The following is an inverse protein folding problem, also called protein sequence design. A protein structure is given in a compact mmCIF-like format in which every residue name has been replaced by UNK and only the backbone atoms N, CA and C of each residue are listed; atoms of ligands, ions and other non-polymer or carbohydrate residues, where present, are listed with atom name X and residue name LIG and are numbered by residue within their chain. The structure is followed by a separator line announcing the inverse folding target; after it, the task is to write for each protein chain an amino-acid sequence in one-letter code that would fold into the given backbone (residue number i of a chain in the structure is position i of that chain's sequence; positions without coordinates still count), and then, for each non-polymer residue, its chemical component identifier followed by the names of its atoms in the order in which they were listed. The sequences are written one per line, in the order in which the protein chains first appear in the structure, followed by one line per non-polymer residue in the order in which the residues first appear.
data_IF_218429020705
#
_entry.id   IF_218429020705
#
_cell.length_a   1.000
_cell.length_b   1.000
_cell.length_c   1.000
_cell.angle_alpha   90.00
_cell.angle_beta   90.00
_cell.angle_gamma   90.00
#
_symmetry.space_group_name_H-M   'P 1'
#
loop_
_entity.id
_entity.type
_entity.pdbx_description
1 polymer ?
#
# COMPACT_ATOMS: atom_id res chain seq x y z
N UNK A 1 -5.17 -32.93 -6.29
CA UNK A 1 -3.57 -33.78 -6.10
C UNK A 1 -2.81 -33.11 -6.37
N UNK A 2 -2.75 -32.02 -6.23
CA UNK A 2 -1.76 -31.05 -6.36
C UNK A 2 -1.48 -30.84 -4.77
N UNK A 3 -2.25 -30.72 -3.87
CA UNK A 3 -2.49 -30.51 -2.43
C UNK A 3 -1.29 -31.30 -1.21
N UNK A 4 -1.03 -32.43 -1.90
CA UNK A 4 -0.64 -33.79 -1.27
C UNK A 4 0.94 -33.96 -1.56
N UNK A 5 1.61 -33.03 -2.10
CA UNK A 5 3.08 -33.17 -2.84
C UNK A 5 3.31 -31.53 -1.79
N UNK A 6 3.32 -31.06 -1.45
CA UNK A 6 3.98 -29.67 -0.94
C UNK A 6 3.96 -29.77 0.60
N UNK A 7 3.10 -30.33 1.31
CA UNK A 7 2.83 -30.59 2.48
C UNK A 7 4.15 -32.09 2.73
N UNK A 8 4.22 -32.90 2.22
CA UNK A 8 5.49 -33.54 2.11
C UNK A 8 7.34 -32.88 1.75
N UNK A 9 7.26 -32.45 0.85
CA UNK A 9 8.34 -31.44 0.99
C UNK A 9 8.79 -30.09 1.52
N UNK A 10 8.03 -29.87 2.27
CA UNK A 10 8.32 -29.09 3.87
C UNK A 10 8.67 -29.84 4.55
N UNK A 11 8.35 -30.82 5.20
CA UNK A 11 8.39 -31.82 5.69
C UNK A 11 10.11 -32.54 5.59
N UNK A 12 9.56 -33.47 4.49
CA UNK A 12 11.66 -33.97 4.02
C UNK A 12 12.58 -32.65 4.39
N UNK A 13 12.57 -31.54 4.04
CA UNK A 13 13.21 -30.50 4.18
C UNK A 13 13.60 -30.53 5.71
N UNK A 14 12.53 -29.97 6.54
CA UNK A 14 12.74 -29.88 7.94
C UNK A 14 13.88 -31.08 8.39
N UNK A 15 13.41 -32.23 8.38
CA UNK A 15 13.68 -33.63 8.80
C UNK A 15 15.29 -33.18 8.12
N UNK A 16 15.59 -33.32 7.17
CA UNK A 16 16.62 -33.30 6.20
C UNK A 16 17.43 -32.04 6.73
N UNK A 17 17.68 -31.13 7.43
CA UNK A 17 17.94 -29.85 7.57
C UNK A 17 18.69 -29.79 9.15
N UNK A 18 17.20 -31.00 10.02
CA UNK A 18 17.47 -31.32 11.28
C UNK A 18 18.60 -32.16 11.75
N UNK A 19 18.75 -33.26 10.70
CA UNK A 19 19.67 -34.40 10.72
C UNK A 19 20.97 -33.60 10.61
N UNK A 20 21.55 -32.60 10.01
CA UNK A 20 22.41 -32.16 9.07
C UNK A 20 22.99 -30.68 10.67
N UNK A 21 22.22 -30.66 10.82
CA UNK A 21 22.69 -29.35 12.32
C UNK A 21 22.26 -27.80 11.27
N UNK A 22 22.12 -27.73 10.56
CA UNK A 22 21.96 -27.07 9.60
C UNK A 22 20.59 -26.29 10.15
N UNK A 23 20.89 -25.28 11.49
CA UNK A 23 19.48 -24.21 11.55
C UNK A 23 20.08 -23.43 10.37
N UNK A 24 18.89 -23.64 9.35
CA UNK A 24 18.38 -22.67 8.50
C UNK A 24 17.43 -21.33 8.75
N UNK A 25 18.22 -20.77 9.67
CA UNK A 25 16.96 -19.06 10.22
C UNK A 25 16.56 -18.72 9.15
N UNK A 26 15.59 -18.81 8.44
CA UNK A 26 15.12 -18.02 7.11
C UNK A 26 14.96 -16.51 7.25
N UNK A 27 14.62 -16.18 8.30
CA UNK A 27 14.81 -14.72 8.92
C UNK A 27 15.83 -14.50 10.29
N UNK A 28 16.47 -13.67 10.12
CA UNK A 28 17.22 -13.21 11.66
C UNK A 28 16.43 -13.36 13.01
N UNK A 29 17.04 -14.36 13.33
CA UNK A 29 16.11 -14.14 14.90
C UNK A 29 15.74 -12.85 15.75
N UNK A 30 16.20 -12.11 15.63
CA UNK A 30 15.56 -11.13 16.29
C UNK A 30 14.46 -10.22 15.98
N UNK A 31 14.02 -10.55 14.43
CA UNK A 31 13.03 -10.22 13.62
C UNK A 31 11.90 -11.34 13.64
N UNK A 32 11.97 -12.42 13.89
CA UNK A 32 11.58 -13.80 14.26
C UNK A 32 10.76 -13.38 15.92
N UNK A 33 11.90 -13.01 16.91
CA UNK A 33 11.37 -12.71 18.42
C UNK A 33 10.31 -11.16 18.49
N UNK A 34 10.51 -10.29 17.56
CA UNK A 34 9.74 -8.85 17.27
C UNK A 34 8.28 -9.93 16.93
N UNK A 35 8.30 -10.69 16.16
CA UNK A 35 6.85 -11.32 15.66
C UNK A 35 6.13 -11.92 16.58
N UNK A 36 6.79 -13.01 17.80
CA UNK A 36 6.54 -13.75 17.93
C UNK A 36 5.94 -12.73 19.14
N UNK A 37 7.09 -11.95 19.63
CA UNK A 37 6.34 -10.44 20.77
C UNK A 37 5.33 -10.20 20.59
N UNK A 38 4.84 -9.30 19.05
CA UNK A 38 4.20 -8.91 19.17
C UNK A 38 2.66 -9.56 19.22
N UNK A 39 3.10 -11.48 18.34
CA UNK A 39 1.82 -12.12 18.72
C UNK A 39 1.30 -12.24 19.78
N UNK A 40 1.87 -12.51 20.94
CA UNK A 40 1.95 -13.14 22.57
C UNK A 40 1.64 -11.77 23.03
N UNK A 41 1.67 -10.71 22.81
CA UNK A 41 1.27 -9.49 23.55
C UNK A 41 -0.18 -8.99 23.09
N UNK A 42 -0.54 -8.72 24.42
CA UNK A 42 -2.40 -8.37 24.35
C UNK A 42 -2.82 -7.24 24.21
N UNK A 43 -1.82 -6.15 23.99
CA UNK A 43 -1.85 -5.07 23.62
C UNK A 43 -2.05 -5.05 21.79
N UNK A 44 -1.98 -6.18 20.95
CA UNK A 44 -2.41 -6.36 19.80
C UNK A 44 -3.37 -7.31 19.08
N UNK A 45 -4.05 -7.23 17.89
CA UNK A 45 -4.99 -8.17 17.64
C UNK A 45 -4.89 -8.08 16.03
N UNK A 46 -5.42 -9.61 15.54
CA UNK A 46 -5.02 -10.10 14.00
C UNK A 46 -5.63 -8.71 13.44
N UNK A 47 -6.01 -8.21 12.30
CA UNK A 47 -6.52 -7.23 11.57
C UNK A 47 -7.99 -7.71 10.88
N UNK A 48 -7.57 -9.12 10.33
CA UNK A 48 -8.71 -9.86 9.18
C UNK A 48 -9.95 -10.18 10.41
N UNK A 49 -10.32 -10.34 11.82
CA UNK A 49 -11.37 -10.38 12.24
C UNK A 49 -11.81 -9.17 12.14
N UNK A 50 -11.16 -7.86 12.81
CA UNK A 50 -11.69 -6.91 13.07
C UNK A 50 -12.19 -5.66 12.23
N UNK A 51 -11.39 -5.89 10.72
CA UNK A 51 -11.15 -5.10 9.51
C UNK A 51 -11.36 -5.92 8.08
N UNK A 52 -12.46 -6.10 7.91
CA UNK A 52 -12.63 -6.86 6.37
C UNK A 52 -11.51 -6.17 5.22
N UNK A 53 -11.04 -6.46 3.98
CA UNK A 53 -10.84 -6.17 2.87
C UNK A 53 -11.36 -6.82 1.92
N UNK A 54 -10.57 -5.75 0.46
CA UNK A 54 -11.13 -6.42 -0.68
C UNK A 54 -9.53 -6.12 -1.44
N UNK A 55 -10.12 -6.70 -2.19
CA UNK A 55 -8.62 -6.80 -3.14
C UNK A 55 -8.64 -5.93 -4.57
N UNK A 56 -8.59 -4.62 -4.45
CA UNK A 56 -8.55 -3.67 -5.27
C UNK A 56 -7.57 -3.85 -6.83
N UNK A 57 -7.69 -3.92 -7.87
CA UNK A 57 -7.09 -4.46 -9.51
C UNK A 57 -7.58 -3.34 -10.34
N UNK A 58 -6.61 -3.20 -11.26
CA UNK A 58 -7.32 -2.24 -12.19
C UNK A 58 -7.64 -3.42 -13.06
N UNK A 59 -8.48 -4.48 -13.31
CA UNK A 59 -9.04 -5.09 -13.98
C UNK A 59 -10.89 -4.44 -13.44
N UNK A 60 -10.48 -4.36 -12.01
CA UNK A 60 -11.73 -3.48 -11.28
C UNK A 60 -12.27 -2.28 -11.89
N UNK A 61 -11.36 -1.51 -12.49
CA UNK A 61 -12.01 -0.32 -13.38
C UNK A 61 -11.74 0.13 -14.19
N UNK A 62 -12.37 -1.17 -15.23
CA UNK A 62 -11.93 -1.38 -17.05
C UNK A 62 -13.97 -1.57 -17.33
N UNK A 63 -14.16 -0.52 -18.78
CA UNK A 63 -14.91 -0.77 -19.00
C UNK A 63 -15.23 -2.00 -19.92
N UNK A 64 -16.46 -2.81 -20.46
CA UNK A 64 -16.26 -3.77 -21.14
C UNK A 64 -15.55 -3.64 -22.52
N UNK A 65 -15.45 -1.89 -23.13
CA UNK A 65 -14.76 -2.20 -23.90
C UNK A 65 -13.10 -2.09 -23.82
N UNK A 66 -12.44 -2.56 -22.68
CA UNK A 66 -11.20 -1.98 -22.43
C UNK A 66 -10.65 -0.81 -21.75
N UNK A 67 -11.64 0.13 -21.30
CA UNK A 67 -11.53 1.19 -21.21
C UNK A 67 -10.95 1.73 -19.95
N UNK A 68 -9.58 2.17 -19.77
CA UNK A 68 -8.96 2.72 -18.73
C UNK A 68 -9.46 3.91 -17.99
N UNK A 69 -10.18 3.74 -17.13
CA UNK A 69 -11.05 4.86 -16.29
C UNK A 69 -9.84 5.98 -16.20
N UNK A 70 -8.58 5.56 -16.07
CA UNK A 70 -7.76 6.53 -15.21
C UNK A 70 -7.24 7.66 -15.64
N UNK A 71 -7.15 8.87 -15.15
CA UNK A 71 -6.79 9.98 -15.67
C UNK A 71 -5.35 10.47 -14.23
N UNK A 72 -4.07 10.77 -14.75
CA UNK A 72 -2.92 10.97 -14.15
C UNK A 72 -2.94 12.29 -13.17
N UNK A 73 -2.68 12.38 -11.66
CA UNK A 73 -3.22 14.16 -10.90
C UNK A 73 -1.30 14.61 -11.74
N UNK A 74 -1.49 15.61 -12.14
CA UNK A 74 -0.56 16.33 -12.77
C UNK A 74 0.62 16.63 -11.43
N UNK A 75 0.16 16.55 -10.24
CA UNK A 75 1.66 16.16 -9.09
C UNK A 75 2.75 15.23 -9.59
N UNK A 76 2.16 14.02 -10.24
CA UNK A 76 2.69 12.85 -11.02
C UNK A 76 3.28 12.49 -12.53
N UNK A 77 3.09 13.78 -13.32
CA UNK A 77 3.05 14.10 -14.43
C UNK A 77 4.62 13.79 -14.87
N UNK A 78 5.57 13.78 -13.99
CA UNK A 78 7.28 13.39 -14.35
C UNK A 78 7.18 12.43 -13.66
N UNK A 79 6.54 11.23 -13.54
CA UNK A 79 6.65 9.83 -13.16
C UNK A 79 6.76 9.28 -14.51
N UNK A 80 8.00 8.77 -14.82
CA UNK A 80 8.11 7.90 -16.17
C UNK A 80 6.96 6.25 -15.85
N UNK A 81 6.51 5.87 -14.86
CA UNK A 81 6.31 4.77 -14.45
C UNK A 81 4.61 4.68 -14.98
N UNK A 82 3.88 5.86 -15.50
CA UNK A 82 2.76 5.55 -15.91
C UNK A 82 2.79 6.40 -17.25
N UNK A 83 2.11 5.36 -18.15
CA UNK A 83 2.22 5.92 -19.53
C UNK A 83 0.30 6.35 -19.52
N UNK A 84 -0.09 7.18 -18.82
CA UNK A 84 -1.25 7.67 -19.18
C UNK A 84 -1.24 8.99 -20.24
N UNK A 85 -2.62 8.66 -20.59
CA UNK A 85 -2.12 9.63 -22.18
C UNK A 85 -2.97 11.26 -21.96
N UNK A 86 -3.62 11.15 -20.58
CA UNK A 86 -4.07 12.49 -20.02
C UNK A 86 -3.57 12.62 -18.20
N UNK A 87 -3.43 13.75 -18.76
CA UNK A 87 -3.29 14.40 -17.22
C UNK A 87 -4.23 15.63 -16.32
N UNK A 88 -4.82 15.50 -15.47
CA UNK A 88 -5.74 16.34 -14.72
C UNK A 88 -5.09 17.30 -14.11
N UNK A 89 -6.11 18.27 -13.62
CA UNK A 89 -5.41 19.47 -13.10
C UNK A 89 -7.36 19.94 -12.60
N UNK A 90 -7.52 19.53 -10.81
CA UNK A 90 -8.51 20.19 -10.47
C UNK A 90 -8.73 21.81 -10.20
N UNK A 91 -9.62 22.19 -11.26
CA UNK A 91 -9.90 23.41 -11.20
C UNK A 91 -11.57 23.83 -10.43
N UNK A 92 -11.90 24.96 -9.83
CA UNK A 92 -13.38 25.10 -9.01
C UNK A 92 -14.05 24.41 -9.14
N UNK A 93 -15.01 24.19 -10.65
CA UNK A 93 -15.86 22.80 -10.34
C UNK A 93 -16.17 22.19 -11.49
N UNK A 94 -14.56 21.87 -11.79
CA UNK A 94 -14.25 20.57 -13.05
C UNK A 94 -13.03 20.62 -13.02
N UNK A 95 -12.78 19.07 -13.36
CA UNK A 95 -10.95 18.76 -13.58
C UNK A 95 -10.65 19.32 -15.47
N UNK A 96 -9.64 19.82 -15.34
CA UNK A 96 -9.18 20.22 -16.51
C UNK A 96 -8.24 19.11 -16.97
N UNK A 97 -8.40 18.23 -18.19
CA UNK A 97 -7.39 17.53 -18.82
C UNK A 97 -6.51 17.63 -19.62
N UNK A 98 -5.60 17.94 -19.62
CA UNK A 98 -4.23 17.98 -21.02
C UNK A 98 -3.79 16.16 -21.42
N UNK A 99 -3.76 16.31 -23.00
CA UNK A 99 -3.57 15.15 -23.23
C UNK A 99 -1.57 15.09 -23.56
N UNK A 100 -1.32 14.48 -23.35
CA UNK A 100 0.57 14.18 -22.81
C UNK A 100 1.03 14.97 -24.05
N UNK A 101 0.62 14.22 -25.45
CA UNK A 101 1.36 14.38 -26.59
C UNK A 101 0.71 15.81 -27.35
N UNK A 102 -0.40 15.45 -27.02
CA UNK A 102 -1.16 16.93 -28.28
C UNK A 102 -1.82 17.72 -28.00
N UNK A 103 -0.82 18.69 -28.00
CA UNK A 103 -0.91 20.42 -27.43
C UNK A 103 -2.58 20.81 -27.29
N UNK A 104 -3.02 20.62 -28.46
CA UNK A 104 -4.53 21.34 -28.31
C UNK A 104 -5.79 20.34 -27.94
N UNK A 105 -5.19 19.36 -27.66
CA UNK A 105 -6.24 17.93 -26.82
C UNK A 105 -6.76 18.28 -25.41
N UNK A 106 -7.32 19.59 -24.91
CA UNK A 106 -7.16 19.86 -23.29
C UNK A 106 -9.22 20.06 -23.38
N UNK A 107 -10.05 20.11 -22.46
CA UNK A 107 -11.44 20.05 -22.03
C UNK A 107 -11.88 19.89 -20.18
N UNK A 108 -12.72 20.30 -20.37
CA UNK A 108 -13.05 19.93 -18.96
C UNK A 108 -13.79 18.77 -18.75
N UNK A 109 -14.23 17.97 -17.55
CA UNK A 109 -14.52 17.15 -17.14
C UNK A 109 -15.58 17.15 -16.11
N UNK A 110 -16.57 17.41 -15.48
CA UNK A 110 -17.63 17.52 -14.80
C UNK A 110 -17.12 17.11 -12.99
N UNK A 111 -16.74 17.58 -12.15
CA UNK A 111 -16.76 16.83 -10.92
C UNK A 111 -17.51 16.07 -10.54
N UNK A 112 -19.13 15.48 -11.00
CA UNK A 112 -19.91 14.60 -11.02
C UNK A 112 -19.20 13.70 -11.16
N UNK A 113 -18.42 13.36 -12.25
CA UNK A 113 -18.23 12.19 -13.53
C UNK A 113 -17.10 11.71 -13.14
N UNK A 114 -16.43 12.33 -12.09
CA UNK A 114 -15.13 11.36 -11.53
C UNK A 114 -15.15 10.77 -9.85
N UNK A 115 -14.19 10.25 -9.64
CA UNK A 115 -13.72 9.77 -8.61
C UNK A 115 -12.46 9.85 -8.37
N UNK A 116 -12.10 9.32 -6.58
CA UNK A 116 -10.63 9.34 -6.38
C UNK A 116 -9.85 7.96 -6.22
N UNK A 117 -8.74 7.70 -7.12
CA UNK A 117 -7.79 6.61 -6.75
C UNK A 117 -6.49 6.85 -6.47
N UNK A 118 -6.23 5.62 -6.44
CA UNK A 118 -4.48 5.51 -6.47
C UNK A 118 -3.85 4.47 -7.51
N UNK A 119 -3.63 5.39 -8.84
CA UNK A 119 -3.37 3.98 -9.89
C UNK A 119 -2.01 3.13 -9.66
N UNK A 120 -0.78 3.90 -8.83
CA UNK A 120 0.18 3.27 -8.84
C UNK A 120 0.86 3.60 -7.40
N UNK A 121 1.26 2.68 -6.42
CA UNK A 121 1.91 3.07 -5.59
C UNK A 121 3.42 3.30 -5.56
N UNK A 122 3.76 2.81 -6.42
CA UNK A 122 5.22 3.20 -7.15
C UNK A 122 5.81 5.09 -7.12
N UNK A 123 6.79 4.79 -5.88
CA UNK A 123 7.33 6.67 -5.88
C UNK A 123 6.60 7.54 -5.55
N UNK A 124 5.17 6.82 -4.42
CA UNK A 124 4.80 7.58 -3.40
C UNK A 124 5.29 7.54 -2.41
N UNK A 125 5.57 9.10 -2.09
CA UNK A 125 6.79 8.63 -0.99
C UNK A 125 6.33 9.41 0.62
N UNK A 126 4.94 9.47 0.56
CA UNK A 126 4.51 10.30 1.33
C UNK A 126 3.08 8.93 1.66
N UNK A 127 2.52 8.91 3.33
CA UNK A 127 1.83 8.21 3.77
C UNK A 127 0.36 8.45 3.13
N UNK A 128 0.09 10.12 3.95
CA UNK A 128 -1.00 10.73 3.45
C UNK A 128 -0.85 11.18 1.99
N UNK A 129 -1.74 10.67 1.03
CA UNK A 129 -1.93 10.59 -0.86
C UNK A 129 -3.25 11.70 -1.24
N UNK A 130 -3.72 12.41 -0.36
CA UNK A 130 -4.97 12.60 -0.39
C UNK A 130 -4.74 13.98 -2.03
N UNK A 131 -3.62 14.46 -1.77
CA UNK A 131 -2.95 15.57 -2.40
C UNK A 131 -2.42 14.81 -4.02
N UNK A 132 -2.00 13.32 -3.78
CA UNK A 132 -1.23 12.42 -5.00
C UNK A 132 -2.38 11.53 -5.52
N UNK A 133 -4.00 11.30 -4.99
CA UNK A 133 -4.79 10.82 -6.00
C UNK A 133 -5.50 10.91 -7.57
N UNK A 134 -5.22 10.09 -8.12
CA UNK A 134 -5.58 10.26 -9.70
C UNK A 134 -7.15 10.34 -9.70
N UNK A 135 -7.51 10.62 -10.62
CA UNK A 135 -8.91 10.73 -11.04
C UNK A 135 -9.21 9.28 -12.00
N UNK A 136 -10.75 8.91 -11.50
CA UNK A 136 -11.14 7.74 -11.99
C UNK A 136 -12.68 7.98 -12.52
N UNK A 137 -12.98 7.99 -13.98
CA UNK A 137 -13.80 8.30 -14.35
C UNK A 137 -15.17 7.34 -14.45
N UNK A 138 -16.29 7.73 -13.80
CA UNK A 138 -17.42 7.05 -13.41
C UNK A 138 -18.30 6.75 -13.56
N UNK A 139 -18.86 7.83 -14.72
CA UNK A 139 -19.71 8.52 -15.28
C UNK A 139 -19.03 8.78 -16.55
N UNK A 140 -20.40 8.86 -17.55
CA UNK A 140 -20.65 9.45 -18.77
C UNK A 140 -20.43 10.97 -18.74
N UNK A 141 -20.30 11.69 -19.45
CA UNK A 141 -20.14 13.34 -19.74
C UNK A 141 -19.95 13.68 -21.35
N UNK A 142 -20.92 14.62 -21.23
CA UNK A 142 -20.91 15.83 -22.75
C UNK A 142 -19.57 15.79 -23.54
N UNK A 143 -19.47 15.20 -24.66
CA UNK A 143 -18.65 15.22 -25.94
C UNK A 143 -17.40 14.31 -25.25
N UNK A 144 -17.56 13.00 -24.65
CA UNK A 144 -16.61 12.10 -24.19
C UNK A 144 -16.14 11.22 -25.22
N UNK A 145 -17.29 11.19 -26.42
CA UNK A 145 -16.51 10.25 -27.41
C UNK A 145 -15.49 11.45 -28.31
N UNK A 146 -16.03 12.47 -28.55
CA UNK A 146 -15.44 13.01 -29.09
C UNK A 146 -14.11 13.80 -28.45
N UNK A 147 -14.13 14.19 -27.60
CA UNK A 147 -12.93 15.09 -26.55
C UNK A 147 -11.80 13.98 -25.91
N UNK A 148 -13.10 12.97 -25.40
CA UNK A 148 -11.91 11.58 -24.73
C UNK A 148 -11.38 10.25 -25.40
N UNK A 149 -12.63 9.79 -25.82
CA UNK A 149 -12.66 8.54 -26.55
C UNK A 149 -11.89 8.49 -27.65
N UNK A 150 -12.02 9.19 -29.04
CA UNK A 150 -11.18 9.76 -30.00
C UNK A 150 -9.60 9.17 -30.11
N UNK A 151 -9.25 9.85 -28.61
CA UNK A 151 -7.86 9.90 -28.71
C UNK A 151 -7.37 8.43 -27.85
N UNK A 152 -7.86 7.64 -27.90
CA UNK A 152 -7.62 6.26 -26.81
C UNK A 152 -8.06 4.94 -27.03
N UNK A 153 -9.17 5.27 -28.17
CA UNK A 153 -9.39 3.87 -28.66
C UNK A 153 -9.83 4.11 -29.96
N UNK A 154 -9.99 2.67 -30.59
CA UNK A 154 -10.30 3.04 -32.04
C UNK A 154 -11.51 3.33 -32.20
N UNK A 155 -12.34 4.20 -33.58
CA UNK A 155 -13.23 4.03 -34.22
C UNK A 155 -14.80 2.89 -33.97
N UNK A 156 -13.99 2.01 -34.14
CA UNK A 156 -15.27 0.49 -34.04
C UNK A 156 -15.49 0.48 -32.57
N UNK A 157 -14.57 0.41 -31.56
CA UNK A 157 -15.03 0.34 -30.47
C UNK A 157 -15.56 1.71 -30.20
N UNK A 158 -14.86 2.86 -30.15
CA UNK A 158 -16.21 4.46 -29.84
C UNK A 158 -17.42 3.90 -30.55
N UNK A 159 -17.75 3.41 -31.45
CA UNK A 159 -19.07 3.11 -31.57
C UNK A 159 -19.82 2.38 -31.01
N UNK A 160 -19.31 1.45 -30.31
CA UNK A 160 -20.09 0.08 -29.78
C UNK A 160 -19.89 0.53 -28.16
N UNK A 161 -19.25 2.02 -27.53
CA UNK A 161 -18.87 1.86 -26.52
C UNK A 161 -20.65 2.67 -26.17
N UNK A 162 -20.88 2.48 -25.01
CA UNK A 162 -22.05 2.49 -23.95
C UNK A 162 -22.28 3.37 -22.86
N UNK A 163 -22.45 4.07 -22.55
CA UNK A 163 -22.47 4.79 -21.35
C UNK A 163 -23.01 4.13 -19.78
N UNK A 164 -23.34 2.88 -19.74
CA UNK A 164 -23.68 1.82 -19.07
C UNK A 164 -22.60 1.32 -18.75
N UNK A 165 -21.99 1.22 -19.85
CA UNK A 165 -20.56 0.54 -18.95
C UNK A 165 -19.79 0.84 -17.92
N UNK A 166 -20.39 2.36 -17.65
CA UNK A 166 -19.29 2.81 -16.23
C UNK A 166 -20.65 2.55 -14.94
N UNK A 167 -21.42 1.89 -15.62
CA UNK A 167 -22.23 1.26 -14.16
C UNK A 167 -21.35 0.56 -13.35
N UNK A 168 -20.41 -0.45 -14.08
CA UNK A 168 -19.62 -1.42 -13.54
C UNK A 168 -18.28 -0.68 -12.61
N UNK A 169 -17.47 0.19 -13.22
CA UNK A 169 -17.01 0.96 -12.66
C UNK A 169 -17.10 2.12 -11.28
N UNK A 170 -18.13 2.51 -11.34
CA UNK A 170 -18.85 2.63 -10.49
C UNK A 170 -19.44 1.75 -9.13
N UNK A 171 -19.77 0.66 -9.50
CA UNK A 171 -20.40 -0.22 -8.32
C UNK A 171 -19.14 -0.82 -7.75
N UNK A 172 -17.74 -0.77 -9.17
CA UNK A 172 -16.51 -1.68 -7.99
C UNK A 172 -15.82 -0.40 -7.53
N UNK A 173 -16.08 1.05 -7.72
CA UNK A 173 -15.61 2.29 -6.84
C UNK A 173 -16.63 1.99 -5.26
N UNK A 174 -17.49 1.96 -5.55
CA UNK A 174 -18.81 2.11 -4.13
C UNK A 174 -17.88 0.69 -3.12
N UNK A 175 -17.96 -0.20 -3.60
CA UNK A 175 -17.42 -1.60 -3.38
C UNK A 175 -16.80 -1.37 -2.54
N UNK A 176 -15.54 -0.93 -2.77
CA UNK A 176 -14.03 -1.40 -2.37
C UNK A 176 -13.14 0.09 -2.06
N UNK A 177 -14.04 1.39 -2.05
CA UNK A 177 -13.62 2.65 -1.93
C UNK A 177 -13.22 2.38 0.04
N UNK A 178 -11.51 2.77 0.30
CA UNK A 178 -11.93 2.69 1.72
C UNK A 178 -10.83 3.73 2.02
N UNK A 179 -10.30 4.14 3.58
CA UNK A 179 -9.58 5.33 3.82
C UNK A 179 -7.88 4.84 4.04
N UNK A 180 -7.65 3.55 3.98
CA UNK A 180 -6.68 2.63 4.00
C UNK A 180 -6.60 1.49 2.40
N UNK A 181 -5.16 1.70 2.18
CA UNK A 181 -5.00 1.13 0.89
C UNK A 181 -3.26 0.23 1.53
N UNK A 182 -3.52 -1.13 1.52
CA UNK A 182 -2.31 -1.90 1.54
C UNK A 182 -1.57 -3.04 0.46
N UNK A 183 -0.94 -2.60 -0.25
CA UNK A 183 0.18 -3.09 -0.88
C UNK A 183 -0.02 -4.60 -1.00
N UNK A 184 -0.73 -5.15 -1.97
CA UNK A 184 -0.61 -6.60 -2.15
C UNK A 184 0.10 -7.12 -2.84
N UNK A 185 1.17 -6.52 -3.95
CA UNK A 185 2.46 -6.96 -4.46
C UNK A 185 3.13 -6.21 -3.64
N UNK A 186 4.92 -6.72 -3.21
CA UNK A 186 5.79 -5.95 -2.33
C UNK A 186 6.84 -6.51 -3.58
N UNK A 187 7.55 -4.78 -3.58
CA UNK A 187 8.80 -5.53 -3.60
C UNK A 187 9.71 -4.69 -2.51
N UNK A 188 10.06 -4.68 -1.26
CA UNK A 188 9.84 -3.64 -0.19
C UNK A 188 11.35 -3.36 -0.60
N UNK A 189 12.41 -3.45 -1.04
CA UNK A 189 13.67 -3.45 -2.02
C UNK A 189 13.92 -2.36 -2.82
N UNK A 190 12.40 -1.97 -3.46
CA UNK A 190 12.43 -1.27 -4.48
C UNK A 190 12.84 0.16 -4.52
N UNK A 191 13.58 0.81 -5.47
CA UNK A 191 13.71 2.26 -5.33
C UNK A 191 12.45 2.92 -5.12
N UNK A 192 11.61 2.85 -6.13
CA UNK A 192 10.09 2.92 -6.05
C UNK A 192 9.37 3.04 -4.75
N UNK A 193 9.70 2.23 -3.98
CA UNK A 193 9.34 1.78 -2.70
C UNK A 193 9.36 2.50 -1.73
N UNK A 194 8.52 3.34 -1.20
CA UNK A 194 8.79 4.87 0.35
C UNK A 194 8.23 3.79 1.10
N UNK A 195 6.73 3.41 0.86
CA UNK A 195 6.14 3.17 1.83
C UNK A 195 5.21 2.16 1.76
N UNK A 196 3.90 1.10 2.46
CA UNK A 196 3.51 -0.09 1.49
C UNK A 196 2.26 0.73 1.95
N UNK A 197 1.64 0.79 2.91
CA UNK A 197 0.74 1.43 3.43
C UNK A 197 -0.55 2.72 3.35
N UNK A 198 -1.15 3.19 2.36
CA UNK A 198 -1.71 4.72 2.47
C UNK A 198 -2.64 4.90 2.88
N UNK A 199 -2.69 6.11 2.98
CA UNK A 199 -4.47 6.95 3.58
C UNK A 199 -4.53 7.70 3.10
N UNK A 200 -5.83 8.51 3.25
CA UNK A 200 -6.46 9.30 2.35
C UNK A 200 -7.83 9.96 3.40
N UNK A 201 -7.76 11.09 3.41
CA UNK A 201 -9.22 11.48 4.53
C UNK A 201 -10.37 11.62 3.76
N UNK A 202 -10.23 11.18 2.29
CA UNK A 202 -11.52 10.89 0.98
C UNK A 202 -11.18 9.86 1.31
N UNK A 203 -12.23 8.31 1.21
CA UNK A 203 -12.51 7.03 1.01
C UNK A 203 -12.01 7.39 -0.89
N UNK A 204 -11.18 6.56 -1.30
CA UNK A 204 -10.44 6.01 -2.33
C UNK A 204 -10.49 4.68 -2.74
N UNK A 205 -9.83 4.16 -4.33
CA UNK A 205 -9.80 2.88 -4.49
C UNK A 205 -8.17 2.63 -4.62
N UNK A 206 -7.35 1.67 -4.48
CA UNK A 206 -5.49 1.56 -4.70
C UNK A 206 -5.97 0.32 -5.60
N UNK A 207 -4.60 1.12 -6.86
CA UNK A 207 -4.83 -0.66 -7.56
C UNK A 207 -3.76 -1.17 -7.06
N UNK A 208 -3.80 -2.80 -7.05
CA UNK A 208 -3.28 -3.86 -6.49
C UNK A 208 -2.49 -3.63 -5.21
N UNK A 209 -4.01 -3.07 -4.37
CA UNK A 209 -3.54 -3.19 -2.91
C UNK A 209 -5.33 -4.14 -2.11
N UNK A 210 -4.84 -4.24 -0.95
CA UNK A 210 -6.11 -4.51 -0.01
C UNK A 210 -6.57 -2.74 0.38
N UNK A 211 -8.11 -3.02 0.12
CA UNK A 211 -8.60 -1.72 0.59
C UNK A 211 -9.26 -2.44 1.73
N UNK A 212 -9.50 -1.36 2.89
CA UNK A 212 -10.26 -1.91 4.21
C UNK A 212 -11.30 -0.83 4.53
N UNK A 213 -12.32 -1.58 4.14
CA UNK A 213 -13.27 -0.91 3.82
C UNK A 213 -14.82 -0.73 4.94
N UNK A 214 -14.43 -1.68 6.02
CA UNK A 214 -15.10 -1.74 7.18
C UNK A 214 -14.05 -0.40 8.47
N UNK A 215 -13.08 0.25 7.88
CA UNK A 215 -12.15 0.54 8.84
C UNK A 215 -12.58 2.60 8.72
N UNK A 216 -12.85 3.08 9.89
CA UNK A 216 -13.07 4.10 10.00
C UNK A 216 -11.82 5.43 9.69
N UNK A 217 -11.76 6.81 9.37
CA UNK A 217 -10.59 7.51 9.02
C UNK A 217 -9.89 7.49 10.10
N UNK A 218 -10.35 7.49 11.29
CA UNK A 218 -8.76 7.69 12.42
C UNK A 218 -8.00 6.22 13.32
N UNK A 219 -8.86 5.08 12.82
CA UNK A 219 -8.55 4.00 12.16
C UNK A 219 -7.80 3.72 11.37
N UNK A 220 -8.10 4.26 10.30
CA UNK A 220 -6.78 4.11 8.96
C UNK A 220 -5.84 5.08 9.48
N UNK A 221 -5.19 6.02 9.89
CA UNK A 221 -4.08 6.77 10.20
C UNK A 221 -3.21 6.23 11.24
N UNK A 222 -4.05 5.27 12.29
CA UNK A 222 -2.92 4.49 13.50
C UNK A 222 -2.48 3.42 12.37
N UNK A 223 -3.65 2.44 11.62
CA UNK A 223 -2.96 1.80 11.05
C UNK A 223 -2.09 1.71 9.85
N UNK A 224 -1.99 3.01 9.22
CA UNK A 224 -0.99 3.64 8.24
C UNK A 224 -0.04 3.94 8.85
N UNK A 225 0.01 4.44 9.42
CA UNK A 225 1.33 4.59 10.98
C UNK A 225 1.83 3.17 11.18
N UNK A 226 1.20 1.72 11.77
CA UNK A 226 1.61 1.02 11.84
C UNK A 226 2.33 0.16 10.88
N UNK A 227 1.76 0.20 10.09
CA UNK A 227 2.33 -0.67 8.98
C UNK A 227 3.37 -0.29 8.27
N UNK A 228 3.53 1.36 7.95
CA UNK A 228 4.51 1.67 7.68
C UNK A 228 6.06 1.83 8.62
N UNK A 229 5.37 1.55 10.22
CA UNK A 229 6.56 1.38 10.82
C UNK A 229 7.70 0.43 10.72
N UNK A 230 8.88 -0.03 11.20
CA UNK A 230 9.59 -1.20 11.11
C UNK A 230 9.18 -2.27 11.50
N UNK A 231 7.97 -2.28 12.60
CA UNK A 231 7.68 -3.78 12.81
C UNK A 231 6.38 -3.80 11.71
N UNK A 232 5.41 -2.59 11.44
CA UNK A 232 4.50 -3.39 10.06
C UNK A 232 5.54 -3.91 8.82
N UNK A 233 6.61 -3.42 8.69
CA UNK A 233 7.86 -4.16 7.25
C UNK A 233 7.97 -5.45 8.04
N UNK A 234 8.31 -5.74 9.03
CA UNK A 234 8.81 -7.13 9.53
C UNK A 234 8.01 -8.19 9.45
N UNK A 235 6.70 -7.54 10.41
CA UNK A 235 5.31 -8.27 9.74
C UNK A 235 4.63 -9.12 8.75
N UNK A 236 5.08 -8.11 7.37
CA UNK A 236 4.55 -8.36 6.25
C UNK A 236 5.93 -9.23 5.27
N UNK A 237 7.17 -8.78 5.97
CA UNK A 237 8.30 -9.53 5.19
C UNK A 237 8.14 -11.23 5.89
N UNK A 238 7.71 -11.29 7.42
CA UNK A 238 7.39 -12.61 7.80
C UNK A 238 6.02 -13.52 6.98
N UNK A 239 5.12 -13.27 6.64
CA UNK A 239 3.79 -13.53 6.48
C UNK A 239 4.05 -13.37 5.07
N UNK A 240 4.75 -12.50 3.62
CA UNK A 240 4.64 -12.61 2.75
C UNK A 240 4.76 -13.91 1.78
N UNK A 241 4.69 -14.30 0.87
CA UNK A 241 5.29 -15.23 0.33
C UNK A 241 6.05 -14.41 -0.99
N UNK A 242 7.40 -15.17 -1.24
CA UNK A 242 7.89 -14.84 -2.29
C UNK A 242 7.59 -15.24 -3.61
N UNK A 243 7.63 -14.46 -4.59
CA UNK A 243 7.25 -15.21 -5.75
C UNK A 243 7.94 -14.26 -7.00
N UNK A 244 7.98 -14.69 -8.48
CA UNK A 244 8.92 -14.56 -9.02
C UNK A 244 10.07 -13.15 -8.91
N UNK A 245 11.32 -13.28 -8.53
CA UNK A 245 12.25 -12.16 -8.16
C UNK A 245 12.14 -11.68 -6.99
N UNK A 246 12.29 -10.54 -7.28
CA UNK A 246 12.17 -9.56 -5.78
C UNK A 246 11.36 -9.54 -5.29
N UNK A 247 9.68 -9.52 -6.00
CA UNK A 247 9.05 -9.85 -5.59
C UNK A 247 8.10 -10.62 -4.26
N UNK A 248 6.96 -10.06 -3.43
CA UNK A 248 6.08 -10.71 -2.44
C UNK A 248 5.04 -10.70 -2.78
N UNK A 249 4.18 -11.91 -2.26
CA UNK A 249 2.46 -10.97 -2.31
C UNK A 249 2.19 -11.38 -1.18
N UNK A 250 1.29 -10.68 -0.84
CA UNK A 250 0.56 -10.91 0.63
C UNK A 250 -1.00 -11.32 0.40
N UNK A 251 -1.38 -12.60 0.61
CA UNK A 251 -2.91 -13.17 0.43
C UNK A 251 -3.69 -13.03 1.08
N UNK A 252 -5.39 -12.63 0.83
CA UNK A 252 -6.13 -12.28 1.54
C UNK A 252 -5.92 -13.14 2.98
N UNK A 253 -5.87 -14.52 3.08
CA UNK A 253 -5.78 -15.22 4.05
C UNK A 253 -4.34 -15.28 4.53
N UNK A 254 -3.30 -14.85 4.47
CA UNK A 254 -2.07 -14.06 5.76
C UNK A 254 -2.58 -12.65 6.05
N UNK A 255 -3.48 -11.93 5.30
CA UNK A 255 -3.76 -11.04 6.43
C UNK A 255 -4.56 -11.82 8.07
N UNK A 256 -4.62 -12.61 8.37
CA UNK A 256 -4.72 -13.15 9.49
C UNK A 256 -4.04 -13.27 10.67
N UNK A 257 -2.81 -12.89 9.91
CA UNK A 257 -1.35 -13.08 10.57
C UNK A 257 -0.64 -12.12 10.67
N UNK A 258 -1.53 -10.84 10.29
CA UNK A 258 -0.76 -9.41 10.42
C UNK A 258 -1.30 -8.92 11.95
N UNK A 259 -0.68 -8.87 12.82
CA UNK A 259 -1.03 -7.94 14.41
C UNK A 259 -0.70 -6.33 14.12
N UNK A 260 -1.77 -5.88 14.39
CA UNK A 260 -2.27 -4.71 14.37
C UNK A 260 -2.49 -3.77 16.32
N UNK A 261 -2.10 -2.73 16.82
CA UNK A 261 -2.03 -2.30 17.43
C UNK A 261 -3.71 -1.97 18.10
N UNK A 262 -4.76 -2.65 19.25
CA UNK A 262 -5.62 -2.35 19.96
C UNK A 262 -6.03 -0.82 19.49
N UNK A 263 -7.24 -0.91 18.17
CA UNK A 263 -7.04 1.13 18.09
C UNK A 263 -7.91 1.16 19.13
N UNK A 264 -8.30 0.79 20.05
CA UNK A 264 -9.28 1.52 21.65
C UNK A 264 -8.26 1.58 22.34
N UNK A 265 -6.98 1.63 22.19
CA UNK A 265 -5.66 1.84 23.33
C UNK A 265 -5.43 3.57 22.76
N UNK A 266 -5.60 3.39 21.58
CA UNK A 266 -4.87 5.15 20.89
C UNK A 266 -6.36 5.77 20.81
N UNK A 267 -7.36 5.51 20.59
CA UNK A 267 -8.57 6.14 20.44
C UNK A 267 -9.64 6.88 21.27
N UNK A 268 -9.74 5.97 21.94
CA UNK A 268 -10.37 6.39 23.46
C UNK A 268 -9.58 7.53 24.11
N UNK A 269 -10.64 8.96 24.22
CA UNK A 269 -10.56 9.93 24.94
C UNK A 269 -9.64 10.39 23.55
N UNK A 270 -9.85 10.92 22.68
CA UNK A 270 -9.16 11.21 21.07
C UNK A 270 -7.46 11.82 21.33
N UNK A 271 -7.16 10.62 21.76
CA UNK A 271 -5.21 10.73 21.62
C UNK A 271 -4.29 12.00 21.03
N UNK A 272 -4.63 13.59 21.13
CA UNK A 272 -4.63 14.16 20.03
C UNK A 272 -2.68 13.73 19.97
N UNK A 273 -2.24 13.05 20.78
CA UNK A 273 -0.69 12.24 20.04
C UNK A 273 -0.70 12.16 19.02
N UNK A 274 -1.67 11.26 18.36
CA UNK A 274 -2.17 9.78 17.21
C UNK A 274 -2.37 11.07 16.24
N UNK A 275 -2.70 12.15 16.25
CA UNK A 275 -3.24 13.17 15.40
C UNK A 275 -2.11 14.26 14.79
N UNK A 276 -1.27 14.51 16.41
CA UNK A 276 0.09 15.29 16.45
C UNK A 276 1.24 14.52 15.01
N UNK A 277 1.15 13.54 15.99
CA UNK A 277 2.33 12.45 15.17
C UNK A 277 2.07 12.62 13.62
N UNK A 278 0.61 12.15 12.94
CA UNK A 278 0.39 11.63 12.02
C UNK A 278 0.03 13.18 10.94
N UNK A 279 0.32 14.14 11.85
CA UNK A 279 -0.39 15.33 11.23
C UNK A 279 1.48 15.44 11.01
N UNK A 280 2.33 15.51 11.31
CA UNK A 280 3.66 15.68 11.54
C UNK A 280 4.67 15.12 10.60
N UNK A 281 4.13 13.85 10.14
CA UNK A 281 4.74 12.55 9.76
C UNK A 281 4.31 12.44 8.16
N UNK A 282 2.98 12.37 8.13
CA UNK A 282 2.21 11.40 6.79
C UNK A 282 2.25 12.35 5.84
N UNK A 283 2.76 13.58 5.31
CA UNK A 283 3.00 14.29 4.42
C UNK A 283 4.41 14.26 3.91
N UNK A 284 5.13 14.17 4.93
CA UNK A 284 6.57 14.25 4.36
C UNK A 284 6.81 13.53 3.57
N UNK A 285 7.89 13.74 2.16
CA UNK A 285 8.19 12.71 1.35
C UNK A 285 9.47 12.29 1.79
N UNK A 286 9.35 10.85 1.81
CA UNK A 286 10.80 9.99 2.24
C UNK A 286 11.41 9.66 0.90
N UNK A 287 12.81 8.88 1.24
CA UNK A 287 13.65 8.48 0.80
C UNK A 287 12.69 6.57 -0.18
N UNK A 288 13.24 5.66 -0.99
CA UNK A 288 12.73 4.41 -0.72
C UNK A 288 13.01 4.25 0.73
N UNK A 289 12.50 2.99 1.00
CA UNK A 289 12.58 1.96 1.99
C UNK A 289 13.75 1.47 2.33
N UNK A 290 14.92 1.22 1.48
CA UNK A 290 16.12 0.73 2.25
C UNK A 290 16.72 1.32 2.44
N UNK A 291 17.10 2.86 1.56
CA UNK A 291 17.63 4.14 2.06
C UNK A 291 17.17 4.11 3.46
N UNK A 292 16.04 4.23 3.86
CA UNK A 292 15.51 4.93 4.99
C UNK A 292 15.98 4.04 6.19
N UNK A 293 15.88 2.79 5.57
CA UNK A 293 16.56 1.54 7.18
C UNK A 293 18.36 1.76 6.67
N UNK A 294 18.79 2.03 6.15
CA UNK A 294 20.14 2.35 5.84
C UNK A 294 20.82 4.09 6.65
N UNK A 295 19.97 4.88 6.61
CA UNK A 295 20.20 5.86 6.90
C UNK A 295 19.67 6.28 7.92
N UNK A 296 18.71 5.33 8.72
CA UNK A 296 17.39 4.79 9.62
C UNK A 296 16.90 6.49 9.99
N UNK A 297 16.25 6.59 9.17
CA UNK A 297 15.37 7.77 8.96
C UNK A 297 14.59 8.46 10.07
N UNK A 298 14.33 9.75 10.42
CA UNK A 298 14.10 10.08 11.72
C UNK A 298 12.73 10.01 12.14
N UNK A 299 11.97 10.06 10.44
CA UNK A 299 10.43 9.57 10.45
C UNK A 299 10.03 8.35 10.67
N UNK A 300 10.56 7.41 10.66
CA UNK A 300 10.56 5.52 10.45
C UNK A 300 10.72 5.88 12.32
N UNK A 301 11.41 6.30 12.77
CA UNK A 301 12.34 5.83 14.15
C UNK A 301 11.01 6.90 14.94
N UNK A 302 10.80 8.10 14.49
CA UNK A 302 9.23 8.65 15.14
C UNK A 302 8.29 7.82 15.57
N UNK A 303 7.86 7.16 14.46
CA UNK A 303 6.66 6.59 14.17
C UNK A 303 7.02 5.21 15.19
N UNK A 304 8.17 4.13 15.19
CA UNK A 304 8.53 3.06 15.65
C UNK A 304 8.56 3.32 17.54
N UNK A 305 9.09 4.55 17.74
CA UNK A 305 8.84 5.40 19.04
C UNK A 305 7.73 5.44 19.80
N UNK A 306 6.53 5.96 18.93
CA UNK A 306 5.51 6.39 19.32
C UNK A 306 4.42 4.98 19.74
N UNK A 307 4.77 3.77 18.82
CA UNK A 307 4.14 2.43 19.46
C UNK A 307 4.75 2.41 20.09
N UNK A 308 6.32 2.24 20.62
CA UNK A 308 6.98 1.31 21.51
C UNK A 308 6.61 2.11 23.01
N UNK A 309 6.45 3.44 23.19
CA UNK A 309 6.57 4.65 23.77
C UNK A 309 4.71 4.47 24.62
N UNK A 310 4.03 4.36 23.82
CA UNK A 310 2.49 4.34 23.50
C UNK A 310 1.65 3.24 23.91
N UNK A 311 2.15 1.92 23.91
CA UNK A 311 2.46 0.63 24.37
C UNK A 311 2.70 0.11 25.65
N UNK A 312 3.75 1.05 26.02
CA UNK A 312 5.15 0.96 26.70
C UNK A 312 5.37 -0.99 26.74
N UNK A 313 6.02 -0.82 25.04
CA UNK A 313 6.56 -2.48 25.27
C UNK A 313 8.38 -2.04 25.33
N UNK A 314 7.96 -3.51 25.92
CA UNK A 314 9.95 -3.57 26.45
C UNK A 314 10.98 -4.73 26.04
N UNK A 315 10.33 -4.98 24.54
CA UNK A 315 11.07 -5.29 23.60
C UNK A 315 12.48 -4.81 23.22
N UNK A 316 13.01 -3.38 23.68
CA UNK A 316 14.28 -2.69 23.71
C UNK A 316 15.48 -2.95 24.70
N UNK A 317 14.60 -3.57 26.07
CA UNK A 317 15.25 -3.45 27.30
C UNK A 317 16.57 -4.34 26.95
N UNK A 318 16.72 -5.57 26.47
CA UNK A 318 18.40 -5.87 26.38
C UNK A 318 18.91 -5.39 25.30
N UNK A 319 18.69 -4.19 24.79
CA UNK A 319 19.65 -3.40 24.21
C UNK A 319 20.10 -2.34 24.99
N UNK A 320 20.03 -2.28 26.02
CA UNK A 320 20.39 -0.93 26.67
C UNK A 320 19.86 0.57 26.62
N UNK A 321 19.50 0.55 25.11
CA UNK A 321 18.85 1.80 24.96
C UNK A 321 17.63 1.73 23.91
N UNK A 322 16.78 2.14 24.18
CA UNK A 322 15.68 1.96 23.15
C UNK A 322 16.15 2.66 21.32
N UNK A 323 17.49 3.58 21.26
CA UNK A 323 18.09 4.00 20.59
C UNK A 323 19.02 3.23 19.71
N UNK A 324 19.23 2.30 20.29
CA UNK A 324 20.14 1.37 20.01
C UNK A 324 19.58 -0.18 19.31
N UNK A 325 18.04 -0.55 19.84
CA UNK A 325 17.35 -1.46 19.84
C UNK A 325 17.22 -0.76 18.29
N UNK A 326 16.11 0.02 17.66
CA UNK A 326 15.64 0.75 16.67
C UNK A 326 16.94 0.47 15.59
N UNK A 327 18.12 0.78 15.93
CA UNK A 327 19.01 0.77 15.01
C UNK A 327 19.64 -0.72 14.68
N UNK A 328 19.41 -1.17 15.57
CA UNK A 328 20.14 -3.00 15.19
C UNK A 328 18.68 -3.11 13.95
N UNK A 329 17.09 -2.97 14.46
CA UNK A 329 16.02 -3.82 14.10
C UNK A 329 16.16 -3.36 12.92
N UNK A 330 16.69 -2.30 12.83
CA UNK A 330 16.52 -1.55 11.05
C UNK A 330 17.63 -1.81 10.21
N UNK A 331 19.11 -2.46 10.71
CA UNK A 331 19.98 -2.62 10.41
C UNK A 331 19.79 -4.10 9.96
N UNK A 332 19.46 -5.06 11.11
CA UNK A 332 18.83 -6.29 10.26
C UNK A 332 17.83 -6.88 9.51
N UNK A 333 16.87 -5.75 9.20
CA UNK A 333 15.77 -5.69 8.23
C UNK A 333 16.11 -5.11 6.85
N UNK A 334 17.65 -4.06 6.79
CA UNK A 334 17.69 -4.00 6.07
C UNK A 334 18.58 -5.30 5.20
N UNK A 335 19.14 -6.01 6.25
CA UNK A 335 20.38 -6.85 5.59
C UNK A 335 19.16 -8.11 5.00
N UNK A 336 18.14 -8.52 5.18
CA UNK A 336 16.95 -9.03 4.85
C UNK A 336 16.12 -8.90 3.55
N UNK A 337 16.16 -7.49 3.78
CA UNK A 337 15.38 -6.92 2.25
C UNK A 337 16.50 -6.75 0.70
N UNK A 338 18.02 -6.46 1.67
CA UNK A 338 18.91 -6.82 0.55
C UNK A 338 19.08 -8.42 0.29
N UNK A 339 18.94 -9.19 1.18
CA UNK A 339 19.08 -10.75 0.81
C UNK A 339 18.12 -11.17 0.04
N UNK A 340 17.11 -10.73 -0.25
CA UNK A 340 16.16 -10.45 -0.96
C UNK A 340 16.56 -10.42 -2.33
N UNK A 341 17.41 -9.55 -2.53
CA UNK A 341 17.88 -9.40 -3.85
C UNK A 341 19.41 -9.49 -4.09
N UNK A 342 19.24 -10.68 -4.88
CA UNK A 342 20.61 -10.82 -5.19
C UNK A 342 21.33 -9.79 -5.76
N UNK A 343 21.93 -9.00 -5.16
CA UNK A 343 22.66 -8.00 -6.10
C UNK A 343 23.63 -8.64 -6.72
N UNK A 344 23.33 -8.06 -8.07
CA UNK A 344 23.50 -8.69 -10.03
C UNK A 344 22.83 -9.91 -10.46
N UNK A 345 22.23 -9.29 -11.44
CA UNK A 345 21.89 -9.69 -12.80
C UNK A 345 21.98 -8.38 -13.38
#
# INVERSE_FOLDING_TARGET
MAKRSEDNLTTILKEILSENDINVEVYSSILHNIYNYLKENEKFITISPRFDCLECDLRHFKTKTNLNCFIQHKSKSNTNQLKEEWIGSLITNSLNIEHVKIKKANFKIPLSSIKRGLRTTSNIRCIDVNDKLDYLIVHSFKDLKENYLRYILEKKTINKFKAEEFNIVLNNFEKRKSFLHLNRRLYLASPGTSYVAFHSNTPFIGVDTWGFYTMNKDEAKLIALWLNSTFGIIQLLMIGVAIEGNWMKVHKYMLKDLYIPEPTLFLKNNSDELYILYKKVSKIEVLSLTEQLQITHNIRQEIDRFFIEKLELDIWKDYGTLNKFLKTIQKELLKELKGLCPSDF
#
